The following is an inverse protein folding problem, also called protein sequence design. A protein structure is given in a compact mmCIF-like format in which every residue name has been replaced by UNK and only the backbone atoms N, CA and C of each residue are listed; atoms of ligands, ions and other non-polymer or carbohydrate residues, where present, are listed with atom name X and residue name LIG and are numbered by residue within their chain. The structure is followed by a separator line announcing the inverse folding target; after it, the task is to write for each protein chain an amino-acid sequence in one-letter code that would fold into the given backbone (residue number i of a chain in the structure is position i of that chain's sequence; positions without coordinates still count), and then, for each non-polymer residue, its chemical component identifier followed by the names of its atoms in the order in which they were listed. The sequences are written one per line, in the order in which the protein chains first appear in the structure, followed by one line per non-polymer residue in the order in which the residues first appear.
data_IF_961925429524
#
_entry.id   IF_961925429524
#
_cell.length_a   1.000
_cell.length_b   1.000
_cell.length_c   1.000
_cell.angle_alpha   90.00
_cell.angle_beta   90.00
_cell.angle_gamma   90.00
#
_symmetry.space_group_name_H-M   'P 1'
#
loop_
_entity.id
_entity.type
_entity.pdbx_description
1 polymer ?
#
# COMPACT_ATOMS: atom_id res chain seq x y z
N UNK A 1 -13.60 3.96 19.34
CA UNK A 1 -12.22 3.74 19.00
C UNK A 1 -11.72 4.32 19.45
N UNK A 2 -11.60 5.74 20.29
CA UNK A 2 -11.60 6.05 21.75
C UNK A 2 -12.36 5.53 22.59
N UNK A 3 -11.77 5.11 24.15
CA UNK A 3 -12.33 5.09 25.09
C UNK A 3 -12.69 5.84 25.55
N UNK A 4 -13.78 5.95 26.54
CA UNK A 4 -14.35 7.33 27.09
C UNK A 4 -13.29 8.15 27.51
N UNK A 5 -12.43 7.76 28.60
CA UNK A 5 -11.42 8.37 28.96
C UNK A 5 -10.41 8.85 28.14
N UNK A 6 -10.43 8.17 27.24
CA UNK A 6 -9.34 9.13 26.04
C UNK A 6 -9.59 10.40 25.42
N UNK A 7 -11.41 10.15 25.15
CA UNK A 7 -12.65 11.06 24.70
C UNK A 7 -12.21 12.32 26.11
N UNK A 8 -12.44 12.22 27.02
CA UNK A 8 -12.37 12.90 28.30
C UNK A 8 -11.00 13.83 27.85
N UNK A 9 -10.14 13.13 27.89
CA UNK A 9 -8.29 13.67 28.05
C UNK A 9 -8.29 14.43 27.01
N UNK A 10 -9.14 13.89 26.15
CA UNK A 10 -8.39 14.90 24.95
C UNK A 10 -10.07 15.16 23.90
N UNK A 11 -10.87 15.72 24.04
CA UNK A 11 -12.14 16.21 23.50
C UNK A 11 -12.03 16.47 21.83
N UNK A 12 -11.06 17.12 21.64
CA UNK A 12 -11.45 17.02 20.02
C UNK A 12 -10.61 16.07 19.20
N UNK A 13 -10.25 15.14 20.21
CA UNK A 13 -9.48 13.92 19.13
C UNK A 13 -10.91 12.92 18.41
N UNK A 14 -11.83 13.03 18.52
CA UNK A 14 -12.25 12.24 17.71
C UNK A 14 -12.98 13.23 16.58
N UNK A 15 -13.33 14.46 16.73
CA UNK A 15 -13.10 15.19 15.52
C UNK A 15 -12.48 14.97 14.57
N UNK A 16 -10.98 15.55 15.06
CA UNK A 16 -9.83 15.31 14.24
C UNK A 16 -9.48 14.33 13.33
N UNK A 17 -9.87 12.96 14.34
CA UNK A 17 -9.43 12.16 14.06
C UNK A 17 -11.06 11.82 13.09
N UNK A 18 -11.89 11.83 12.58
CA UNK A 18 -13.06 12.32 12.02
C UNK A 18 -12.36 13.02 10.61
N UNK A 19 -11.69 14.47 10.63
CA UNK A 19 -11.55 14.78 9.66
C UNK A 19 -10.33 14.50 9.04
N UNK A 20 -9.19 12.96 9.34
CA UNK A 20 -8.06 12.83 9.28
C UNK A 20 -8.63 11.45 7.97
N UNK A 21 -9.77 11.06 8.67
CA UNK A 21 -10.04 9.78 7.99
C UNK A 21 -10.92 9.97 6.64
N UNK A 22 -12.13 11.16 6.97
CA UNK A 22 -13.20 11.38 5.97
C UNK A 22 -11.98 12.26 4.61
N UNK A 23 -11.16 12.60 4.77
CA UNK A 23 -10.07 13.00 3.99
C UNK A 23 -9.07 11.94 3.00
N UNK A 24 -8.49 10.97 3.72
CA UNK A 24 -7.63 10.05 3.72
C UNK A 24 -7.95 8.34 2.87
N UNK A 25 -9.36 8.28 3.61
CA UNK A 25 -9.88 6.74 3.32
C UNK A 25 -10.62 6.93 1.98
N UNK A 26 -11.42 7.34 1.83
CA UNK A 26 -13.08 6.59 1.31
C UNK A 26 -12.53 7.44 -0.07
N UNK A 27 -11.74 8.33 -0.68
CA UNK A 27 -12.06 8.51 -2.47
C UNK A 27 -11.62 7.90 -3.33
N UNK A 28 -11.03 6.55 -2.64
CA UNK A 28 -10.46 5.78 -3.97
C UNK A 28 -11.22 5.13 -4.26
N UNK A 29 -10.72 4.24 -5.22
CA UNK A 29 -11.83 2.93 -5.61
C UNK A 29 -12.53 2.24 -4.93
N UNK A 30 -11.85 1.75 -3.62
CA UNK A 30 -12.43 0.63 -2.47
C UNK A 30 -12.24 -0.63 -2.91
N UNK A 31 -11.72 -0.61 -3.98
CA UNK A 31 -11.69 -2.49 -4.42
C UNK A 31 -10.51 -3.15 -3.64
N UNK A 32 -10.07 -2.63 -2.74
CA UNK A 32 -9.44 -3.64 -1.99
C UNK A 32 -9.93 -4.19 -0.62
N UNK A 33 -10.46 -2.81 -0.25
CA UNK A 33 -11.57 -3.19 1.03
C UNK A 33 -12.73 -4.34 0.41
N UNK A 34 -13.23 -3.99 -0.85
CA UNK A 34 -14.33 -5.08 -1.56
C UNK A 34 -13.72 -6.05 -1.42
N UNK A 35 -12.35 -6.37 -1.97
CA UNK A 35 -12.06 -7.66 -2.65
C UNK A 35 -12.03 -9.22 -1.51
N UNK A 36 -12.31 -8.42 -0.30
CA UNK A 36 -11.87 -9.07 1.14
C UNK A 36 -13.22 -9.66 1.26
N UNK A 37 -14.31 -9.36 1.71
CA UNK A 37 -15.90 -9.92 1.50
C UNK A 37 -16.17 -10.75 -0.11
N UNK A 38 -15.65 -10.63 -0.83
CA UNK A 38 -15.93 -10.72 -2.57
C UNK A 38 -15.14 -12.53 -2.50
N UNK A 39 -13.76 -12.10 -1.90
CA UNK A 39 -12.87 -13.75 -1.74
C UNK A 39 -13.62 -14.66 -1.01
N UNK A 40 -14.30 -14.41 0.29
CA UNK A 40 -14.69 -14.76 1.44
C UNK A 40 -15.95 -15.59 0.35
N UNK A 41 -16.84 -14.94 -0.61
CA UNK A 41 -17.87 -15.30 -0.97
C UNK A 41 -17.57 -16.70 -2.08
N UNK A 42 -16.23 -16.27 -2.78
CA UNK A 42 -16.00 -17.18 -3.51
C UNK A 42 -14.74 -18.35 -2.78
N UNK A 43 -14.96 -18.25 -1.88
CA UNK A 43 -13.90 -19.56 -1.17
C UNK A 43 -15.34 -20.26 -0.31
N UNK A 44 -15.95 -19.70 0.31
CA UNK A 44 -17.34 -20.54 0.92
C UNK A 44 -18.53 -20.19 0.13
N UNK A 45 -19.17 -21.23 0.10
CA UNK A 45 -20.45 -22.01 -0.51
C UNK A 45 -21.58 -21.02 -0.25
N UNK A 46 -21.31 -21.16 1.45
CA UNK A 46 -22.51 -20.47 1.99
C UNK A 46 -22.06 -19.47 2.89
N UNK A 47 -21.28 -18.50 3.04
CA UNK A 47 -20.60 -17.90 4.39
C UNK A 47 -21.87 -17.40 5.12
N UNK A 48 -21.60 -17.36 6.42
CA UNK A 48 -22.32 -17.02 7.44
C UNK A 48 -22.42 -15.26 7.67
N UNK A 49 -23.78 -14.56 8.11
CA UNK A 49 -23.60 -13.12 8.94
C UNK A 49 -22.45 -12.70 9.18
N UNK A 50 -22.29 -13.56 10.00
CA UNK A 50 -20.89 -13.46 10.77
C UNK A 50 -19.40 -13.17 9.70
N UNK A 51 -19.34 -14.16 9.34
CA UNK A 51 -18.29 -14.33 8.47
C UNK A 51 -17.91 -13.00 7.23
N UNK A 52 -19.04 -12.56 6.94
CA UNK A 52 -19.12 -11.64 6.07
C UNK A 52 -19.06 -10.35 6.59
N UNK A 53 -19.84 -10.00 7.72
CA UNK A 53 -19.49 -9.10 8.69
C UNK A 53 -18.12 -8.60 9.26
N UNK A 54 -17.14 -9.61 9.78
CA UNK A 54 -15.97 -9.52 9.76
C UNK A 54 -15.22 -9.13 8.49
N UNK A 55 -15.12 -9.89 7.49
CA UNK A 55 -14.76 -9.81 6.11
C UNK A 55 -15.14 -7.81 5.83
N UNK A 56 -15.73 -7.55 6.02
CA UNK A 56 -16.33 -6.20 5.62
C UNK A 56 -15.26 -5.35 6.83
N UNK A 57 -15.43 -5.46 8.35
CA UNK A 57 -14.00 -4.70 8.90
C UNK A 57 -12.96 -5.00 8.50
N UNK A 58 -12.48 -6.08 7.94
CA UNK A 58 -11.39 -6.41 8.05
C UNK A 58 -10.85 -5.50 6.15
N UNK A 59 -12.14 -5.51 5.27
CA UNK A 59 -11.87 -4.67 4.59
C UNK A 59 -11.93 -3.31 4.58
N UNK A 60 -12.63 -2.84 5.54
CA UNK A 60 -11.85 -1.36 6.10
C UNK A 60 -10.49 -0.85 6.78
N UNK A 61 -10.12 -2.07 7.27
CA UNK A 61 -9.14 -2.14 7.71
C UNK A 61 -7.82 -2.08 6.58
N UNK A 62 -7.67 -2.90 5.94
CA UNK A 62 -7.35 -2.87 4.48
C UNK A 62 -6.99 -1.22 3.89
N UNK A 63 -8.17 -0.70 3.13
CA UNK A 63 -8.12 0.62 3.17
C UNK A 63 -7.45 1.78 4.12
N UNK A 64 -7.96 1.87 5.30
CA UNK A 64 -7.01 2.40 6.11
C UNK A 64 -5.67 2.02 6.14
N UNK A 65 -4.98 0.66 6.08
CA UNK A 65 -3.60 0.66 5.90
C UNK A 65 -2.97 0.95 4.40
N UNK A 66 -4.04 1.29 4.30
CA UNK A 66 -3.67 1.12 2.60
C UNK A 66 -3.45 3.23 2.26
N UNK A 67 -3.74 3.69 3.27
CA UNK A 67 -3.21 5.63 3.29
C UNK A 67 -2.39 5.61 2.69
N UNK A 68 -2.36 6.43 1.83
CA UNK A 68 -0.93 7.13 1.34
C UNK A 68 -0.38 8.75 1.67
N UNK A 69 -0.35 8.89 3.27
CA UNK A 69 -0.53 9.85 3.82
C UNK A 69 1.42 9.65 3.80
N UNK A 70 2.37 9.03 4.57
CA UNK A 70 3.30 9.03 4.58
C UNK A 70 4.30 8.80 3.20
N UNK A 71 3.39 7.97 2.13
CA UNK A 71 4.18 8.09 0.66
C UNK A 71 4.34 9.14 0.44
N UNK A 72 2.71 10.38 0.31
CA UNK A 72 2.86 11.36 -0.29
C UNK A 72 3.85 12.53 0.26
N UNK A 73 4.30 12.33 1.54
CA UNK A 73 5.01 12.74 2.54
C UNK A 73 6.03 12.93 2.07
N UNK A 74 6.90 11.26 2.03
CA UNK A 74 8.02 10.63 1.31
C UNK A 74 8.31 11.42 -0.04
N UNK A 75 7.44 11.23 -1.11
CA UNK A 75 7.67 11.84 -2.56
C UNK A 75 7.28 13.03 -2.69
N UNK A 76 6.82 13.56 -1.52
CA UNK A 76 6.99 15.40 -1.99
C UNK A 76 5.96 15.39 -2.73
N UNK A 77 4.59 14.54 -3.11
CA UNK A 77 3.87 15.02 -3.71
C UNK A 77 2.76 15.84 -3.40
N UNK A 78 2.13 16.26 -4.60
CA UNK A 78 1.60 17.83 -4.31
C UNK A 78 -0.13 17.48 -4.44
N UNK A 79 -0.55 16.37 -5.22
CA UNK A 79 -1.86 15.48 -5.11
C UNK A 79 -2.12 14.17 -5.16
N UNK A 80 -3.06 14.18 -4.19
CA UNK A 80 -3.57 12.59 -4.31
C UNK A 80 -5.19 12.47 -4.58
N UNK A 81 -5.43 11.92 -5.46
CA UNK A 81 -7.30 11.20 -5.64
C UNK A 81 -7.88 12.59 -5.82
N UNK A 82 -6.80 13.90 -7.10
CA UNK A 82 -7.85 15.22 -7.35
C UNK A 82 -7.69 16.29 -6.23
N UNK A 83 -7.09 15.96 -5.47
CA UNK A 83 -7.28 16.83 -3.81
C UNK A 83 -5.30 17.34 -3.66
N UNK A 84 -5.26 18.47 -3.04
CA UNK A 84 -3.56 18.19 -2.23
C UNK A 84 -3.88 17.17 -1.83
N UNK A 85 -2.23 16.79 -1.33
CA UNK A 85 -1.94 15.79 -0.56
C UNK A 85 -1.88 16.25 1.29
N UNK A 86 -2.65 15.35 2.31
CA UNK A 86 -2.89 15.69 3.36
C UNK A 86 -1.83 16.57 3.97
N UNK A 87 -0.32 16.34 4.02
CA UNK A 87 0.62 17.20 4.08
C UNK A 87 0.54 18.39 3.78
N UNK A 88 0.12 18.92 2.74
CA UNK A 88 -0.14 20.16 2.47
C UNK A 88 -1.69 21.39 2.49
N UNK A 89 -2.59 20.43 3.47
CA UNK A 89 -3.84 20.77 3.44
C UNK A 89 -3.57 22.00 5.23
N UNK A 90 -4.05 23.17 5.15
CA UNK A 90 -4.00 23.96 6.28
C UNK A 90 -3.02 23.96 7.18
N UNK A 91 -1.57 23.94 6.16
CA UNK A 91 -0.24 24.21 6.82
C UNK A 91 0.39 22.57 7.94
N UNK A 92 -0.65 21.85 7.90
CA UNK A 92 -0.34 20.39 8.37
C UNK A 92 1.28 20.27 8.57
N UNK A 93 2.13 20.36 7.23
CA UNK A 93 3.50 19.80 6.75
C UNK A 93 3.90 18.52 7.77
N UNK A 94 4.93 18.67 8.90
CA UNK A 94 5.10 17.26 9.27
C UNK A 94 4.34 16.75 10.06
N UNK A 95 2.83 17.41 10.90
CA UNK A 95 2.04 16.65 11.66
C UNK A 95 1.60 15.88 10.97
N UNK A 96 1.32 15.61 9.78
CA UNK A 96 0.49 14.72 8.87
C UNK A 96 1.50 13.20 9.14
N UNK A 97 2.48 13.81 9.52
CA UNK A 97 3.47 12.60 9.74
C UNK A 97 2.92 11.32 11.01
N UNK A 98 1.97 12.33 12.15
CA UNK A 98 1.97 11.53 12.91
C UNK A 98 0.29 11.06 12.81
N UNK A 99 -0.34 11.60 11.92
CA UNK A 99 -1.47 11.54 11.39
C UNK A 99 -1.55 10.06 10.75
N UNK A 100 -0.74 9.80 9.85
CA UNK A 100 -0.05 8.32 9.15
C UNK A 100 -0.06 7.48 9.94
N UNK A 101 0.71 7.66 11.08
CA UNK A 101 0.91 6.87 12.39
C UNK A 101 -0.14 6.44 12.90
N UNK A 102 -1.01 7.44 13.19
CA UNK A 102 -2.59 7.08 14.08
C UNK A 102 -3.77 6.19 13.07
N UNK A 103 -3.58 6.58 11.81
CA UNK A 103 -4.52 5.72 10.84
C UNK A 103 -3.89 4.16 10.91
N UNK A 104 -2.41 4.14 10.91
CA UNK A 104 -1.91 2.59 11.25
C UNK A 104 -2.29 2.14 12.14
N UNK A 105 -2.18 2.92 13.29
CA UNK A 105 -2.58 2.29 14.92
C UNK A 105 -3.95 1.91 15.00
N UNK A 106 -4.93 2.71 14.37
CA UNK A 106 -6.54 2.19 14.83
C UNK A 106 -6.95 1.38 13.85
N UNK A 107 -6.26 0.68 12.90
CA UNK A 107 -6.10 -0.42 12.03
C UNK A 107 -5.95 -1.40 13.01
N UNK A 108 -4.98 -1.66 13.90
CA UNK A 108 -4.63 -2.45 15.30
C UNK A 108 -5.76 -2.14 16.21
N UNK A 109 -6.41 -1.00 16.81
CA UNK A 109 -7.20 -0.83 17.32
C UNK A 109 -9.06 -1.01 16.82
N UNK A 110 -9.11 -1.61 15.50
CA UNK A 110 -10.43 -2.34 14.63
C UNK A 110 -10.07 -3.97 15.34
N UNK A 111 -9.30 -4.20 14.74
CA UNK A 111 -8.42 -5.67 14.52
C UNK A 111 -8.43 -6.06 16.41
N UNK A 112 -8.36 -5.54 17.33
CA UNK A 112 -7.96 -5.33 18.81
C UNK A 112 -10.08 -5.85 19.09
N UNK A 113 -10.36 -4.99 18.92
CA UNK A 113 -11.83 -5.23 19.17
C UNK A 113 -12.96 -6.04 18.68
N UNK A 114 -12.42 -6.26 17.44
CA UNK A 114 -13.60 -7.28 16.82
C UNK A 114 -12.96 -8.90 16.77
N UNK A 115 -11.68 -8.88 17.23
CA UNK A 115 -11.07 -10.24 16.91
C UNK A 115 -10.22 -10.36 17.78
N UNK A 116 -10.35 -9.67 18.95
CA UNK A 116 -9.04 -10.70 20.06
C UNK A 116 -9.63 -11.83 20.87
N UNK A 117 -10.48 -12.33 20.68
CA UNK A 117 -11.59 -13.18 20.73
C UNK A 117 -11.47 -14.38 19.76
N UNK A 118 -11.24 -14.05 18.83
CA UNK A 118 -11.31 -15.23 17.89
C UNK A 118 -10.22 -15.72 17.52
N UNK A 119 -9.91 -17.05 17.22
CA UNK A 119 -8.96 -18.63 16.93
C UNK A 119 -7.98 -17.65 15.98
N UNK A 120 -8.42 -16.80 15.13
CA UNK A 120 -7.47 -16.60 13.87
C UNK A 120 -7.09 -15.04 14.39
N UNK A 121 -6.88 -14.58 15.41
CA UNK A 121 -6.91 -13.21 15.96
C UNK A 121 -5.16 -12.54 15.56
N UNK A 122 -4.11 -13.43 16.04
CA UNK A 122 -2.81 -13.91 15.92
C UNK A 122 -2.61 -13.90 14.17
N UNK A 123 -3.18 -14.75 13.19
CA UNK A 123 -3.23 -14.76 12.17
C UNK A 123 -3.49 -13.19 11.33
N UNK A 124 -4.57 -12.80 11.60
CA UNK A 124 -4.64 -11.41 11.00
C UNK A 124 -4.01 -10.40 11.21
N UNK A 125 -3.25 -10.29 12.49
CA UNK A 125 -2.19 -9.59 13.08
C UNK A 125 -0.93 -9.58 12.47
N UNK A 126 -0.96 -10.98 11.81
CA UNK A 126 0.38 -11.15 11.48
C UNK A 126 0.25 -10.77 9.87
N UNK A 127 -0.84 -11.24 9.42
CA UNK A 127 -1.32 -10.22 7.96
C UNK A 127 -0.54 -9.20 8.21
N UNK A 128 -1.43 -7.93 9.02
CA UNK A 128 -1.28 -6.79 9.04
C UNK A 128 0.30 -6.15 8.64
N UNK A 129 0.68 -6.76 9.86
CA UNK A 129 2.22 -6.71 10.47
C UNK A 129 3.28 -6.58 9.18
N UNK A 130 3.13 -7.79 8.19
CA UNK A 130 3.67 -8.05 7.15
C UNK A 130 3.25 -7.79 5.94
N UNK A 131 1.84 -7.21 5.76
CA UNK A 131 1.58 -6.54 4.68
C UNK A 131 2.06 -5.08 4.46
N UNK A 132 2.28 -4.81 5.78
CA UNK A 132 3.07 -3.20 6.33
C UNK A 132 4.68 -2.77 6.24
N UNK A 133 5.03 -4.05 7.17
CA UNK A 133 6.79 -4.15 6.70
C UNK A 133 7.64 -4.27 5.33
N UNK A 134 6.76 -4.95 4.72
CA UNK A 134 7.14 -5.62 3.09
C UNK A 134 7.17 -4.09 2.30
N UNK A 135 6.53 -2.77 2.09
CA UNK A 135 6.31 -1.62 1.99
C UNK A 135 7.05 -0.56 2.21
N UNK A 136 7.36 -0.91 3.55
CA UNK A 136 8.52 -0.29 4.28
C UNK A 136 9.94 -0.54 3.98
N UNK A 137 10.25 -1.84 3.99
CA UNK A 137 11.73 -1.94 3.64
C UNK A 137 11.73 -1.89 2.52
N UNK A 138 10.81 -1.79 1.59
CA UNK A 138 11.05 -1.31 -0.03
C UNK A 138 10.88 0.33 -0.21
N UNK A 139 10.52 0.89 0.66
CA UNK A 139 10.53 2.47 0.99
C UNK A 139 11.74 3.04 1.28
N UNK A 140 12.55 2.06 2.18
CA UNK A 140 14.00 2.44 2.39
C UNK A 140 14.96 2.20 1.55
N UNK A 141 14.63 1.15 0.84
CA UNK A 141 15.57 0.89 -0.54
C UNK A 141 15.55 1.68 -1.82
N UNK A 142 14.56 2.66 -1.75
CA UNK A 142 14.25 3.70 -3.16
C UNK A 142 14.13 5.22 -2.54
N UNK A 143 14.54 4.96 -1.00
CA UNK A 143 14.66 7.17 -0.46
C UNK A 143 15.91 7.07 -0.08
N UNK A 144 17.19 5.90 0.06
CA UNK A 144 18.46 6.16 0.68
C UNK A 144 19.06 6.72 -0.17
N UNK A 145 20.62 7.51 -0.17
CA UNK A 145 20.96 7.63 -0.69
C UNK A 145 21.92 6.85 -1.81
N UNK A 146 22.14 5.97 -1.51
CA UNK A 146 22.68 4.80 -2.02
C UNK A 146 21.94 3.89 -3.46
N UNK A 147 20.84 4.35 -3.35
CA UNK A 147 19.74 3.75 -4.03
C UNK A 147 19.89 3.40 -5.27
N UNK A 148 21.06 4.08 -6.15
CA UNK A 148 21.34 3.66 -7.87
C UNK A 148 22.41 2.63 -7.73
N UNK A 149 23.13 2.47 -6.87
CA UNK A 149 23.58 1.42 -6.64
C UNK A 149 23.48 0.33 -6.14
N UNK A 150 22.43 0.10 -5.22
CA UNK A 150 21.21 -0.94 -4.94
C UNK A 150 20.79 -1.35 -6.56
N UNK A 151 20.14 -0.15 -7.15
CA UNK A 151 19.29 -0.43 -8.22
C UNK A 151 20.32 -0.94 -9.45
N UNK A 152 21.45 -1.15 -9.22
CA UNK A 152 22.34 -1.40 -10.27
C UNK A 152 22.38 -3.11 -10.08
N UNK A 153 22.61 -3.66 -8.99
CA UNK A 153 22.86 -4.69 -8.77
C UNK A 153 21.21 -5.79 -8.82
N UNK A 154 20.38 -5.15 -8.90
CA UNK A 154 18.68 -5.20 -9.15
C UNK A 154 18.94 -5.92 -10.86
N UNK A 155 18.50 -6.96 -11.10
CA UNK A 155 18.06 -7.48 -12.18
C UNK A 155 17.32 -8.27 -12.41
N UNK A 156 16.36 -8.12 -13.54
CA UNK A 156 15.36 -8.43 -13.69
C UNK A 156 15.05 -10.36 -13.59
N UNK A 157 15.74 -10.90 -14.00
CA UNK A 157 15.71 -12.21 -13.71
C UNK A 157 16.13 -12.88 -12.20
N UNK A 158 16.18 -11.57 -11.19
CA UNK A 158 16.46 -12.19 -9.31
C UNK A 158 14.93 -11.52 -8.90
N UNK A 159 14.39 -10.04 -9.78
CA UNK A 159 13.45 -9.25 -9.08
C UNK A 159 12.25 -9.36 -8.91
N UNK A 160 11.42 -10.66 -9.73
CA UNK A 160 10.66 -11.35 -9.42
C UNK A 160 9.87 -11.25 -8.05
N UNK A 161 10.52 -11.21 -7.17
CA UNK A 161 10.11 -10.85 -5.37
C UNK A 161 10.54 -10.01 -4.69
N UNK A 162 11.49 -9.02 -4.74
CA UNK A 162 11.70 -7.67 -4.51
C UNK A 162 11.52 -7.06 -4.76
N UNK A 163 11.02 -6.41 -6.00
CA UNK A 163 10.69 -4.96 -5.81
C UNK A 163 8.91 -5.22 -6.46
N UNK A 164 8.45 -6.50 -6.56
CA UNK A 164 7.03 -6.14 -6.62
C UNK A 164 6.41 -5.77 -5.14
N UNK A 165 7.00 -5.70 -4.18
CA UNK A 165 6.36 -5.78 -3.16
C UNK A 165 5.64 -4.55 -2.57
N UNK A 166 5.81 -3.54 -3.69
CA UNK A 166 5.86 -2.22 -2.92
C UNK A 166 3.82 -2.00 -3.07
N UNK A 167 3.05 -2.51 -3.94
CA UNK A 167 1.97 -2.55 -4.36
C UNK A 167 1.54 -3.73 -4.57
N UNK A 168 2.16 -4.87 -5.06
CA UNK A 168 1.55 -6.35 -4.64
C UNK A 168 0.83 -6.60 -3.40
N UNK A 169 1.51 -5.83 -2.15
CA UNK A 169 1.08 -6.38 -1.03
C UNK A 169 -0.25 -5.90 -0.43
N UNK A 170 -1.04 -5.99 -0.96
CA UNK A 170 -2.29 -5.45 -0.34
C UNK A 170 -3.54 -6.63 -1.02
N UNK A 171 -2.79 -6.52 -3.08
CA UNK A 171 -3.59 -7.79 -3.41
C UNK A 171 -2.86 -8.70 -2.56
N UNK A 172 -2.14 -9.06 -1.79
CA UNK A 172 -1.51 -10.11 -1.13
C UNK A 172 -2.69 -10.64 0.08
N UNK A 173 -3.52 -9.13 0.44
CA UNK A 173 -3.89 -9.71 2.18
C UNK A 173 -5.09 -10.23 1.79
N UNK A 174 -5.71 -9.68 0.54
CA UNK A 174 -7.61 -10.30 0.56
C UNK A 174 -7.19 -11.51 0.67
N UNK A 175 -7.30 -12.52 -0.61
CA UNK A 175 -7.39 -14.21 -0.52
C UNK A 175 -6.85 -14.82 1.04
N UNK A 176 -5.79 -13.92 1.54
CA UNK A 176 -5.47 -14.51 3.00
C UNK A 176 -6.15 -14.14 3.67
N UNK A 177 -6.38 -13.36 4.53
CA UNK A 177 -7.99 -12.71 4.97
C UNK A 177 -9.22 -13.57 5.00
N UNK A 178 -9.34 -14.04 3.50
CA UNK A 178 -10.79 -14.51 3.33
C UNK A 178 -10.60 -15.75 3.90
N UNK A 179 -9.50 -16.84 3.30
CA UNK A 179 -9.12 -18.17 4.20
C UNK A 179 -9.09 -18.32 5.34
N UNK A 180 -8.39 -16.91 6.18
CA UNK A 180 -8.34 -16.58 7.45
C UNK A 180 -9.82 -17.16 8.40
N UNK A 181 -11.18 -16.25 7.44
CA UNK A 181 -12.33 -16.45 8.01
C UNK A 181 -12.86 -17.51 7.84
N UNK A 182 -12.59 -18.16 6.52
CA UNK A 182 -13.07 -19.42 6.30
C UNK A 182 -12.15 -20.89 6.90
N UNK A 183 -11.64 -20.13 7.72
CA UNK A 183 -10.52 -21.30 8.74
C UNK A 183 -10.26 -22.17 8.04
N UNK A 184 -9.93 -21.93 7.23
CA UNK A 184 -9.26 -22.68 5.43
C UNK A 184 -7.61 -23.54 6.23
N UNK A 185 -7.54 -24.75 6.26
CA UNK A 185 -6.20 -25.54 6.90
C UNK A 185 -5.96 -26.18 5.52
N UNK A 186 -6.04 -26.23 4.35
CA UNK A 186 -5.54 -27.18 3.39
C UNK A 186 -4.37 -26.35 2.82
N UNK A 187 -3.10 -26.64 2.92
CA UNK A 187 -2.11 -26.49 3.25
C UNK A 187 -1.67 -25.93 1.39
N UNK A 188 -2.34 -27.22 0.56
CA UNK A 188 -2.09 -26.92 -0.65
C UNK A 188 -2.77 -25.64 -1.60
N UNK A 189 -4.20 -25.16 -1.11
CA UNK A 189 -4.50 -24.22 -1.24
C UNK A 189 -4.44 -23.18 -0.50
N UNK A 190 -3.63 -23.11 0.36
CA UNK A 190 -3.03 -21.69 0.79
C UNK A 190 -2.12 -21.14 -0.12
N UNK A 191 -1.10 -22.17 -0.58
CA UNK A 191 -0.04 -22.11 -1.05
C UNK A 191 -0.40 -21.37 -2.79
N UNK A 192 -1.56 -21.96 -3.00
CA UNK A 192 -2.02 -21.37 -4.51
C UNK A 192 -2.71 -19.99 -4.02
N UNK A 193 -3.41 -19.77 -3.27
CA UNK A 193 -4.17 -18.55 -2.91
C UNK A 193 -2.91 -17.69 -2.64
N UNK A 194 -1.62 -17.88 -1.95
CA UNK A 194 -0.32 -16.89 -2.10
C UNK A 194 0.00 -16.96 -3.45
N UNK A 195 0.26 -17.48 -4.28
CA UNK A 195 1.06 -17.36 -5.67
C UNK A 195 0.06 -17.20 -6.43
N UNK A 196 -1.51 -16.91 -6.20
CA UNK A 196 -2.49 -15.89 -6.81
C UNK A 196 -2.14 -14.80 -6.75
N UNK A 197 -1.91 -14.01 -5.73
CA UNK A 197 -1.95 -13.13 -5.07
C UNK A 197 -0.65 -12.29 -5.31
N UNK A 198 0.55 -13.17 -5.96
CA UNK A 198 1.74 -12.97 -6.15
C UNK A 198 1.32 -12.28 -7.88
N UNK A 199 0.88 -13.34 -8.79
CA UNK A 199 0.30 -12.92 -9.70
C UNK A 199 0.03 -11.48 -10.00
N UNK A 200 -1.41 -11.72 -9.20
CA UNK A 200 -2.78 -10.54 -9.31
C UNK A 200 -1.53 -8.52 -9.20
N UNK A 201 -0.77 -9.28 -7.70
CA UNK A 201 -0.22 -8.00 -7.57
C UNK A 201 1.29 -7.48 -8.75
N UNK A 202 1.60 -8.66 -9.26
CA UNK A 202 2.53 -7.78 -10.16
C UNK A 202 1.34 -7.60 -11.48
N UNK A 203 0.36 -7.89 -12.32
CA UNK A 203 -0.17 -7.62 -13.28
C UNK A 203 -1.10 -6.15 -12.86
N UNK A 204 -1.45 -5.76 -11.37
CA UNK A 204 -1.58 -4.28 -11.02
C UNK A 204 -1.13 -3.45 -11.52
N UNK A 205 0.59 -3.49 -10.94
CA UNK A 205 1.92 -2.72 -11.17
C UNK A 205 1.81 -2.24 -12.63
N UNK A 206 1.94 -3.31 -13.52
CA UNK A 206 2.14 -3.08 -15.00
C UNK A 206 0.54 -2.06 -15.60
N UNK A 207 -0.80 -2.29 -15.44
CA UNK A 207 -1.94 -1.59 -15.18
C UNK A 207 -1.85 -0.22 -14.75
N UNK A 208 -0.59 -0.22 -13.57
CA UNK A 208 -0.50 1.13 -12.70
C UNK A 208 0.55 2.33 -13.50
N UNK A 209 1.51 1.54 -14.37
CA UNK A 209 2.48 2.27 -15.44
C UNK A 209 1.83 2.67 -16.50
N UNK A 210 0.65 2.16 -17.20
CA UNK A 210 0.28 2.65 -18.57
C UNK A 210 -1.25 3.43 -17.72
N UNK A 211 -1.61 3.76 -16.68
CA UNK A 211 -2.53 4.92 -16.33
C UNK A 211 -2.46 6.25 -16.49
N UNK A 212 -3.29 6.84 -17.56
CA UNK A 212 -2.94 7.65 -17.89
C UNK A 212 -3.56 9.02 -16.42
N UNK A 213 -3.07 10.10 -16.59
CA UNK A 213 -2.90 11.48 -15.32
C UNK A 213 -4.43 11.25 -15.28
N UNK A 214 -5.19 11.64 -16.33
CA UNK A 214 -6.59 11.62 -16.10
C UNK A 214 -7.56 10.89 -15.75
N UNK A 215 -6.92 9.01 -15.28
CA UNK A 215 -7.48 8.24 -14.76
C UNK A 215 -6.83 8.30 -13.38
N UNK A 216 -5.44 8.08 -12.87
CA UNK A 216 -4.97 8.37 -11.73
C UNK A 216 -5.35 9.29 -10.77
N UNK A 217 -5.49 11.04 -10.92
CA UNK A 217 -5.56 12.00 -10.50
C UNK A 217 -3.77 12.41 -9.35
N UNK A 218 -3.26 12.01 -10.08
CA UNK A 218 -1.58 11.93 -9.54
C UNK A 218 -1.02 11.80 -10.74
N UNK A 219 0.36 13.09 -10.02
CA UNK A 219 1.07 13.57 -11.14
C UNK A 219 2.70 12.57 -10.75
N UNK A 220 2.72 11.78 -12.30
CA UNK A 220 3.95 10.78 -11.86
C UNK A 220 5.55 11.36 -11.20
N UNK A 221 5.72 11.12 -10.20
CA UNK A 221 6.95 11.37 -9.59
C UNK A 221 8.05 10.44 -9.69
N UNK A 222 7.59 9.34 -10.26
CA UNK A 222 8.56 8.12 -10.11
C UNK A 222 10.58 8.43 -10.84
N UNK A 223 10.01 8.96 -11.67
CA UNK A 223 11.45 9.28 -12.75
C UNK A 223 12.44 10.29 -12.09
N UNK A 224 11.78 11.68 -11.07
CA UNK A 224 12.44 12.21 -10.18
C UNK A 224 12.86 11.94 -9.36
N UNK A 225 12.18 11.23 -8.70
CA UNK A 225 12.03 10.81 -6.98
C UNK A 225 13.82 9.58 -7.30
N UNK A 226 13.55 9.18 -8.70
CA UNK A 226 15.13 7.88 -8.84
C UNK A 226 14.53 6.99 -8.20
N UNK A 227 13.35 6.20 -8.64
CA UNK A 227 12.45 5.25 -8.66
C UNK A 227 12.43 4.13 -9.31
N UNK A 228 13.41 3.07 -7.87
CA UNK A 228 13.06 1.61 -8.95
C UNK A 228 11.72 0.96 -9.34
N UNK A 229 11.45 1.68 -10.84
CA UNK A 229 10.35 1.65 -11.55
C UNK A 229 10.86 0.03 -12.38
N UNK A 230 9.69 -0.69 -12.87
CA UNK A 230 9.75 -1.72 -13.84
C UNK A 230 10.48 -1.25 -15.26
N UNK A 231 9.90 0.01 -15.19
CA UNK A 231 10.44 0.73 -16.97
C UNK A 231 12.11 0.80 -16.47
N UNK A 232 12.52 1.53 -15.38
CA UNK A 232 13.90 1.70 -15.09
C UNK A 232 14.75 0.17 -15.23
N UNK A 233 14.11 -0.77 -14.59
CA UNK A 233 15.04 -2.05 -14.86
C UNK A 233 15.04 -2.45 -16.32
N UNK A 234 13.82 -2.49 -16.86
CA UNK A 234 13.81 -3.02 -18.15
C UNK A 234 15.02 -2.19 -19.61
N UNK A 235 14.73 -1.07 -18.55
CA UNK A 235 15.46 0.03 -19.54
C UNK A 235 16.98 -0.38 -19.68
N UNK A 236 17.39 -0.76 -18.29
CA UNK A 236 18.72 -0.89 -17.69
C UNK A 236 18.78 -2.34 -18.01
N UNK A 237 18.38 -3.28 -18.16
CA UNK A 237 18.87 -4.66 -18.79
C UNK A 237 18.70 -4.72 -20.10
N UNK A 238 18.30 -4.14 -20.94
CA UNK A 238 18.17 -4.14 -22.40
C UNK A 238 18.89 -3.02 -23.13
N UNK A 239 19.04 -2.16 -22.53
CA UNK A 239 19.89 -0.87 -23.26
C UNK A 239 21.19 -1.26 -23.50
N UNK A 240 21.99 -0.52 -24.44
CA UNK A 240 23.50 -0.10 -24.79
C UNK A 240 24.47 0.18 -22.91
N UNK A 241 25.64 0.12 -23.44
CA UNK A 241 26.57 1.26 -22.10
C UNK A 241 26.38 2.32 -22.41
N UNK A 242 26.09 3.24 -23.65
CA UNK A 242 25.81 4.46 -23.96
C UNK A 242 24.60 5.06 -23.48
N UNK A 243 23.46 4.24 -23.42
CA UNK A 243 22.10 4.25 -22.99
C UNK A 243 21.77 4.38 -21.68
N UNK A 244 22.85 3.48 -20.84
CA UNK A 244 22.91 2.97 -19.80
C UNK A 244 22.92 3.83 -18.91
N UNK A 245 24.77 4.72 -19.51
CA UNK A 245 25.11 5.94 -18.97
C UNK A 245 24.07 7.36 -18.90
N UNK A 246 23.55 7.66 -20.43
CA UNK A 246 22.50 8.42 -20.30
C UNK A 246 21.30 8.55 -19.42
N UNK A 247 20.48 7.51 -19.56
CA UNK A 247 19.75 7.02 -18.57
C UNK A 247 20.25 7.48 -17.08
N UNK A 248 21.38 6.97 -16.37
CA UNK A 248 21.32 7.69 -15.16
C UNK A 248 21.96 8.86 -14.77
N UNK A 249 22.22 9.40 -15.99
CA UNK A 249 22.66 10.62 -16.14
C UNK A 249 21.22 11.84 -15.90
N UNK A 250 20.52 11.62 -16.51
CA UNK A 250 18.96 11.83 -16.49
C UNK A 250 18.23 11.34 -15.61
N UNK A 251 18.13 10.37 -14.80
CA UNK A 251 17.32 9.89 -13.98
C UNK A 251 17.18 10.04 -11.92
N UNK A 252 16.42 10.39 -11.64
CA UNK A 252 16.39 11.21 -10.45
C UNK A 252 16.61 12.64 -9.97
N UNK A 253 16.72 13.29 -11.26
CA UNK A 253 17.06 14.88 -11.01
C UNK A 253 15.57 15.29 -11.10
N UNK A 254 15.63 16.24 -9.78
CA UNK A 254 14.09 17.15 -9.63
C UNK A 254 14.42 18.30 -10.78
N UNK A 255 15.06 18.73 -11.62
CA UNK A 255 15.13 19.36 -12.76
C UNK A 255 14.64 18.82 -14.17
N UNK A 256 13.89 18.97 -14.56
CA UNK A 256 13.38 18.74 -15.75
C UNK A 256 14.06 19.02 -17.08
N UNK A 257 14.86 19.67 -17.26
CA UNK A 257 16.10 20.06 -18.22
C UNK A 257 17.10 19.21 -18.35
N UNK A 258 17.12 17.64 -17.64
CA UNK A 258 17.85 16.02 -17.91
C UNK A 258 16.80 15.03 -17.50
N UNK A 259 15.51 15.55 -18.57
CA UNK A 259 14.95 14.60 -18.25
C UNK A 259 14.87 13.81 -20.36
N UNK A 260 14.90 13.17 -20.56
CA UNK A 260 15.05 12.52 -22.12
C UNK A 260 13.50 12.80 -22.36
N UNK A 261 13.28 13.36 -23.29
CA UNK A 261 11.84 13.29 -23.84
C UNK A 261 11.55 12.31 -24.73
#
# INVERSE_FOLDING_TARGET
LLTEKEVQDVPWALAWLKKVFLYNVPHGKQIRGLLVPLAVRGLERCPTEKQIQQAYILGWCVEIACCLVADDIMDKSDTRRGRPCWYKVDGLESLAFNDSLLLEHIVYRIINKYFKNTSFYSTITEIFLEQRTKPYWANVLTHRPERIKIMMDIRWKNTRPSLSTRRATILFTFPLLAATIAELKDTVTLKHLEQFALKLGYLGRFLGLFCLRKLTGKIGTDIQNGKCTWLFICAKDNCSQEELELLLDNYGYEDKHKWIS
#
